data_IF_354687567829
#
_entry.id   IF_354687567829
#
_cell.length_a   1.000
_cell.length_b   1.000
_cell.length_c   1.000
_cell.angle_alpha   90.00
_cell.angle_beta   90.00
_cell.angle_gamma   90.00
#
_symmetry.space_group_name_H-M   'P 1'
#
loop_
_entity.id
_entity.type
_entity.pdbx_description
1 polymer ?
#
# COMPACT_ATOMS: atom_id res chain seq x y z
N UNK A 1 -2.74 -9.55 11.67
CA UNK A 1 -2.28 -9.40 10.32
C UNK A 1 -1.67 -10.28 9.93
N UNK A 2 -0.87 -10.98 10.57
CA UNK A 2 0.04 -12.08 10.31
C UNK A 2 -1.16 -13.29 10.23
N UNK A 3 -1.86 -13.63 10.81
CA UNK A 3 -3.29 -14.36 10.84
C UNK A 3 -3.99 -14.68 9.35
N UNK A 4 -4.05 -13.91 8.55
CA UNK A 4 -4.81 -13.71 7.84
C UNK A 4 -3.96 -13.38 6.28
N UNK A 5 -2.76 -14.00 6.43
CA UNK A 5 -1.82 -14.53 5.16
C UNK A 5 -1.49 -13.06 4.67
N UNK A 6 -1.35 -11.78 5.24
CA UNK A 6 -0.81 -10.41 4.53
C UNK A 6 0.34 -10.27 4.33
N UNK A 7 1.19 -10.05 2.95
CA UNK A 7 2.44 -10.13 3.06
C UNK A 7 2.72 -8.70 2.95
N UNK A 8 1.93 -7.82 3.23
CA UNK A 8 2.30 -6.23 2.89
C UNK A 8 0.95 -5.53 3.59
N UNK A 9 1.29 -4.05 3.58
CA UNK A 9 0.01 -3.34 4.13
C UNK A 9 -1.22 -3.09 3.18
N UNK A 10 -0.36 -3.22 1.89
CA UNK A 10 -1.67 -3.13 0.63
C UNK A 10 -2.37 -4.06 0.66
N UNK A 11 -2.10 -5.54 0.79
CA UNK A 11 -3.01 -6.60 0.49
C UNK A 11 -3.71 -6.53 2.04
N UNK A 12 -3.33 -6.37 3.25
CA UNK A 12 -4.29 -5.70 4.16
C UNK A 12 -5.14 -4.99 3.99
N UNK A 13 -5.24 -4.12 3.11
CA UNK A 13 -5.83 -2.66 2.99
C UNK A 13 -6.89 -3.09 1.97
N UNK A 14 -6.55 -3.93 0.90
CA UNK A 14 -7.08 -4.57 -0.07
C UNK A 14 -8.21 -5.19 0.95
N UNK A 15 -8.38 -5.96 1.62
CA UNK A 15 -9.34 -6.59 2.52
C UNK A 15 -10.09 -5.68 3.64
N UNK A 16 -10.32 -4.34 3.41
CA UNK A 16 -11.00 -3.60 3.81
C UNK A 16 -12.16 -2.92 2.89
N UNK A 17 -13.08 -3.25 2.96
CA UNK A 17 -14.23 -2.78 2.18
C UNK A 17 -14.67 -0.95 1.31
N UNK A 18 -14.11 -0.65 2.62
CA UNK A 18 -13.99 0.90 2.22
C UNK A 18 -12.26 1.48 2.15
N UNK A 19 -11.38 0.39 1.82
CA UNK A 19 -9.92 0.76 1.33
C UNK A 19 -9.92 -0.21 0.08
N UNK A 20 -9.11 0.72 -0.63
CA UNK A 20 -9.24 0.17 -2.42
C UNK A 20 -7.52 0.46 -2.47
N UNK A 21 -6.52 -0.52 -2.45
CA UNK A 21 -5.23 -0.49 -2.83
C UNK A 21 -5.37 -0.61 -4.32
N UNK A 22 -5.12 0.71 -5.10
CA UNK A 22 -4.08 0.60 -6.40
C UNK A 22 -2.90 0.31 -6.49
N UNK A 23 -2.71 -0.62 -7.41
CA UNK A 23 -1.06 -1.45 -7.35
C UNK A 23 -0.78 -1.17 -8.68
N UNK A 24 0.38 -0.40 -8.85
CA UNK A 24 1.58 -0.46 -10.31
C UNK A 24 1.74 -2.09 -10.66
N UNK A 25 1.16 -3.22 -11.32
CA UNK A 25 1.93 -4.61 -11.01
C UNK A 25 3.45 -4.25 -11.03
N UNK A 26 3.93 -5.36 -10.69
CA UNK A 26 5.89 -5.61 -9.81
C UNK A 26 6.07 -5.80 -11.33
N UNK A 27 5.62 -6.66 -12.26
CA UNK A 27 5.91 -7.19 -13.36
C UNK A 27 6.50 -5.68 -14.63
N UNK A 28 5.64 -4.75 -14.67
CA UNK A 28 5.65 -3.72 -15.39
C UNK A 28 6.82 -2.51 -14.89
N UNK A 29 8.01 -2.77 -15.30
CA UNK A 29 8.97 -2.61 -14.94
C UNK A 29 9.78 -0.91 -15.79
N UNK A 30 9.08 -1.09 -16.89
CA UNK A 30 9.19 -0.24 -17.55
C UNK A 30 7.75 1.04 -17.31
N UNK A 31 7.33 1.51 -16.21
CA UNK A 31 6.81 2.48 -16.29
C UNK A 31 7.19 3.81 -15.09
N UNK A 32 6.47 4.76 -15.49
CA UNK A 32 6.93 6.01 -14.72
C UNK A 32 7.04 5.18 -12.85
N UNK A 33 6.17 4.58 -12.63
CA UNK A 33 6.47 4.29 -10.80
C UNK A 33 6.14 2.88 -10.79
N UNK A 34 7.28 1.90 -10.66
CA UNK A 34 7.01 0.56 -10.67
C UNK A 34 6.94 -0.04 -9.04
N UNK A 35 5.99 -0.91 -9.14
CA UNK A 35 5.83 -1.44 -7.51
C UNK A 35 5.27 -0.42 -6.85
N UNK A 36 4.47 0.85 -7.49
CA UNK A 36 3.95 1.70 -6.71
C UNK A 36 2.30 0.99 -6.12
N UNK A 37 2.57 0.94 -4.97
CA UNK A 37 0.97 0.31 -4.18
C UNK A 37 0.55 2.06 -3.70
N UNK A 38 -0.27 2.10 -4.15
CA UNK A 38 -0.79 3.55 -4.15
C UNK A 38 -2.70 3.03 -2.90
N UNK A 39 -2.49 3.76 -1.92
CA UNK A 39 -3.88 3.74 -0.89
C UNK A 39 -5.41 4.94 -1.55
N UNK A 40 -5.99 3.92 -1.99
CA UNK A 40 -6.93 5.18 -1.93
C UNK A 40 -8.19 4.36 -1.27
N UNK A 41 -9.39 5.55 -0.98
CA UNK A 41 -10.56 4.77 -0.32
C UNK A 41 -11.78 5.14 -0.86
N UNK A 42 -12.57 4.06 -1.48
CA UNK A 42 -14.03 4.65 -2.13
C UNK A 42 -13.14 5.04 -3.51
N UNK A 43 -12.25 4.84 -3.83
CA UNK A 43 -11.58 4.93 -5.63
C UNK A 43 -12.25 6.63 -5.66
N UNK A 44 -11.35 7.43 -4.97
CA UNK A 44 -11.07 8.78 -5.02
C UNK A 44 -10.12 8.97 -6.30
N UNK A 45 -8.97 8.49 -6.51
CA UNK A 45 -7.83 7.77 -6.85
C UNK A 45 -7.14 8.93 -6.07
N UNK A 46 -5.50 8.74 -6.72
CA UNK A 46 -4.26 8.49 -5.88
C UNK A 46 -3.78 10.05 -5.30
N UNK A 47 -3.77 9.91 -4.00
CA UNK A 47 -2.69 11.13 -2.96
C UNK A 47 -4.17 11.70 -2.55
N UNK A 48 -4.72 11.24 -2.19
CA UNK A 48 -6.49 12.06 -1.78
C UNK A 48 -6.17 11.31 -0.17
N UNK A 49 -5.65 10.35 0.45
CA UNK A 49 -5.43 9.74 1.62
C UNK A 49 -4.11 10.19 2.35
N UNK A 50 -4.36 10.66 3.53
CA UNK A 50 -3.06 10.98 4.31
C UNK A 50 -2.72 9.35 4.58
N UNK A 51 -1.40 8.87 4.64
CA UNK A 51 -1.11 7.62 5.27
C UNK A 51 -0.02 8.15 7.05
N UNK A 52 -0.43 7.84 7.69
CA UNK A 52 0.27 8.14 9.37
C UNK A 52 1.31 6.33 9.37
N UNK A 53 2.20 6.74 9.83
CA UNK A 53 2.68 5.96 10.68
C UNK A 53 3.12 5.89 12.18
N UNK A 54 2.44 5.79 13.34
CA UNK A 54 2.53 5.93 14.59
C UNK A 54 1.98 7.53 14.71
N UNK A 55 1.27 7.80 13.66
CA UNK A 55 0.73 9.01 14.11
C UNK A 55 1.95 10.61 13.51
N UNK A 56 2.79 9.94 12.66
CA UNK A 56 4.00 10.66 12.23
C UNK A 56 3.46 10.52 10.62
N UNK A 57 3.37 11.51 10.10
CA UNK A 57 3.32 11.19 8.14
C UNK A 57 4.51 10.69 7.83
N UNK A 58 4.04 9.67 6.95
CA UNK A 58 5.22 8.88 5.91
C UNK A 58 5.47 9.78 4.96
N UNK A 59 6.74 9.26 4.45
CA UNK A 59 7.22 10.24 3.20
C UNK A 59 6.61 9.70 1.81
N UNK A 60 6.28 10.62 0.85
CA UNK A 60 5.93 10.66 -0.10
C UNK A 60 6.45 9.40 -0.85
N UNK A 61 6.26 9.07 -2.15
CA UNK A 61 6.82 7.80 -3.04
C UNK A 61 7.74 9.00 -3.85
N UNK A 62 9.30 8.91 -4.17
CA UNK A 62 9.55 9.83 -4.75
C UNK A 62 9.89 10.00 -6.10
N UNK A 63 9.05 9.55 -6.69
CA UNK A 63 8.38 9.93 -8.00
C UNK A 63 6.57 10.42 -7.74
N UNK A 64 6.24 11.18 -8.51
CA UNK A 64 4.38 11.11 -8.73
C UNK A 64 3.71 9.85 -9.47
N UNK A 65 2.32 9.39 -8.70
CA UNK A 65 1.82 8.71 -9.48
C UNK A 65 1.73 9.20 -10.76
N UNK A 66 1.78 8.61 -11.88
CA UNK A 66 1.48 9.10 -12.93
C UNK A 66 1.90 10.77 -13.38
N UNK A 67 3.12 10.89 -12.93
CA UNK A 67 3.12 12.30 -13.05
C UNK A 67 2.34 13.70 -12.53
N UNK A 68 1.30 13.07 -11.84
CA UNK A 68 0.18 13.92 -11.51
C UNK A 68 0.10 14.35 -9.87
N UNK A 69 0.38 13.11 -8.84
CA UNK A 69 0.24 13.04 -7.48
C UNK A 69 0.86 12.16 -6.49
N UNK A 70 1.46 13.38 -5.53
CA UNK A 70 2.06 12.45 -4.27
C UNK A 70 1.34 11.33 -4.02
N UNK A 71 1.81 10.04 -3.59
CA UNK A 71 1.32 8.98 -2.87
C UNK A 71 2.21 8.47 -1.88
N UNK A 72 1.86 7.97 -1.01
CA UNK A 72 2.65 7.07 -0.39
C UNK A 72 2.72 5.03 -0.59
N UNK A 73 4.04 4.81 -0.88
CA UNK A 73 4.06 3.02 -1.34
C UNK A 73 3.86 2.60 0.07
N UNK A 74 2.87 1.77 -0.21
CA UNK A 74 2.02 1.15 0.96
C UNK A 74 2.70 0.03 0.99
N UNK A 75 3.35 -0.75 -0.51
CA UNK A 75 3.89 -2.30 -0.73
C UNK A 75 5.23 -2.45 0.19
N UNK A 76 5.82 -1.17 0.44
CA UNK A 76 7.04 -1.17 1.19
C UNK A 76 6.86 -1.76 2.96
N UNK A 77 5.65 -1.55 3.48
CA UNK A 77 5.77 -2.12 4.82
C UNK A 77 5.08 -3.44 4.73
N UNK A 78 6.27 -4.27 5.28
CA UNK A 78 5.97 -5.83 5.48
C UNK A 78 4.81 -5.62 6.69
N UNK A 79 3.73 -6.97 6.27
CA UNK A 79 2.35 -7.04 7.32
C UNK A 79 2.65 -6.90 8.85
N UNK A 80 4.21 -8.08 8.82
CA UNK A 80 4.77 -8.31 10.02
C UNK A 80 5.34 -7.33 11.14
N UNK A 81 5.99 -5.48 10.33
CA UNK A 81 5.55 -4.83 11.71
C UNK A 81 4.39 -4.29 12.00
N UNK A 82 3.19 -4.29 11.01
CA UNK A 82 1.82 -3.76 11.41
C UNK A 82 1.19 -4.59 13.04
N UNK A 83 0.95 -3.54 13.77
CA UNK A 83 0.10 -4.36 14.90
C UNK A 83 -1.35 -3.69 14.77
N UNK A 84 -2.04 -2.64 14.21
CA UNK A 84 -3.31 -2.46 13.56
C UNK A 84 -3.05 -1.12 12.68
N UNK A 85 -4.34 -0.94 12.27
CA UNK A 85 -4.79 0.02 10.99
C UNK A 85 -5.74 0.49 11.40
N UNK A 86 -5.64 1.83 11.79
CA UNK A 86 -6.72 2.65 12.03
C UNK A 86 -7.47 3.55 10.55
N UNK A 87 -8.34 3.33 10.23
CA UNK A 87 -9.11 4.27 9.27
C UNK A 87 -9.85 5.37 9.59
N UNK A 88 -9.63 6.62 9.39
CA UNK A 88 -10.59 7.44 9.80
C UNK A 88 -11.01 8.11 8.52
N UNK A 89 -12.85 8.45 8.60
CA UNK A 89 -12.92 9.00 7.45
C UNK A 89 -12.97 10.52 7.27
N UNK A 90 -13.18 11.10 6.22
CA UNK A 90 -13.08 12.56 5.75
C UNK A 90 -13.58 14.04 6.94
N UNK A 91 -13.87 13.63 7.71
CA UNK A 91 -14.17 14.88 8.77
C UNK A 91 -12.44 15.05 9.77
N UNK A 92 -11.61 14.05 9.24
CA UNK A 92 -10.16 14.20 9.98
C UNK A 92 -9.42 15.45 9.43
N UNK A 93 -9.89 16.22 7.81
CA UNK A 93 -9.18 16.34 7.04
C UNK A 93 -8.72 17.85 7.87
N UNK A 94 -9.87 18.01 8.75
CA UNK A 94 -9.86 19.90 9.43
C UNK A 94 -8.38 19.27 10.48
N UNK A 95 -8.33 18.00 10.97
CA UNK A 95 -6.95 18.47 11.55
C UNK A 95 -5.41 17.94 11.08
N UNK A 96 -5.81 16.94 10.06
CA UNK A 96 -4.58 16.63 9.16
C UNK A 96 -4.52 17.48 7.99
N UNK A 97 -5.23 18.48 7.45
CA UNK A 97 -5.07 19.48 6.43
C UNK A 97 -5.36 18.96 4.93
N UNK A 98 -4.76 19.86 3.87
CA UNK A 98 -4.84 19.51 2.51
C UNK A 98 -4.93 17.64 1.93
N UNK A 99 -4.20 16.63 2.26
CA UNK A 99 -3.80 15.94 1.74
C UNK A 99 -5.23 14.19 2.33
N UNK A 100 -5.34 14.96 3.28
CA UNK A 100 -6.41 13.85 3.93
C UNK A 100 -8.08 14.21 3.44
N UNK A 101 -8.04 14.64 1.84
CA UNK A 101 -9.62 14.51 0.95
C UNK A 101 -10.79 13.52 1.47
N UNK A 102 -10.13 12.67 1.12
CA UNK A 102 -10.86 11.08 1.53
C UNK A 102 -11.06 10.12 2.71
N UNK A 103 -9.78 10.86 3.67
CA UNK A 103 -9.41 10.39 5.25
C UNK A 103 -7.87 10.22 5.40
N UNK A 104 -8.23 9.58 6.79
CA UNK A 104 -6.52 9.27 7.16
C UNK A 104 -6.85 7.88 7.34
N UNK A 105 -5.65 7.09 6.83
CA UNK A 105 -4.86 5.66 7.76
C UNK A 105 -3.46 5.67 8.15
N UNK A 106 -4.15 5.45 9.59
CA UNK A 106 -2.98 5.09 10.29
C UNK A 106 -2.47 4.17 10.85
N UNK A 107 -1.39 3.52 10.36
CA UNK A 107 -0.79 2.14 10.69
C UNK A 107 0.11 2.17 12.01
N UNK A 108 -0.65 1.78 13.11
CA UNK A 108 0.34 1.45 14.39
C UNK A 108 1.65 0.34 14.08
N UNK A 109 2.71 0.65 14.45
CA UNK A 109 3.82 -0.43 14.68
C UNK A 109 4.07 -1.18 16.02
N UNK A 110 3.70 -2.48 16.08
CA UNK A 110 4.66 -3.24 16.86
C UNK A 110 5.93 -2.86 17.38
N UNK A 111 5.52 -1.88 18.99
CA UNK A 111 6.97 -1.71 19.62
C UNK A 111 7.56 -2.59 20.55
N UNK A 112 8.61 -2.66 20.27
CA UNK A 112 9.69 -4.12 21.03
C UNK A 112 9.58 -4.77 20.13
N UNK A 113 9.87 -5.08 19.21
CA UNK A 113 9.94 -6.13 18.63
C UNK A 113 11.69 -6.50 18.36
N UNK A 114 12.00 -7.49 18.95
CA UNK A 114 13.38 -8.05 18.91
C UNK A 114 13.21 -9.58 18.49
N UNK A 115 13.14 -9.50 16.79
CA UNK A 115 12.71 -10.40 16.68
C UNK A 115 13.32 -9.99 14.78
N UNK A 116 14.04 -11.43 14.81
CA UNK A 116 14.38 -11.71 12.86
C UNK A 116 13.11 -12.60 12.28
N UNK A 117 12.39 -11.20 11.96
CA UNK A 117 11.90 -12.48 10.82
C UNK A 117 12.29 -13.11 9.28
N UNK A 118 12.00 -14.10 9.18
CA UNK A 118 12.20 -14.69 7.65
C UNK A 118 11.38 -15.47 6.87
N UNK A 119 10.77 -14.43 5.46
CA UNK A 119 9.63 -14.98 4.73
C UNK A 119 10.25 -15.45 3.49
N UNK A 120 9.70 -16.99 3.21
CA UNK A 120 10.04 -17.08 2.10
C UNK A 120 8.78 -17.65 1.23
N UNK A 121 9.04 -17.04 -0.12
CA UNK A 121 7.40 -16.96 -0.67
C UNK A 121 8.24 -18.03 -2.14
N UNK A 122 6.99 -19.31 -2.50
CA UNK A 122 7.33 -20.17 -3.88
C UNK A 122 6.11 -19.51 -4.76
N UNK A 123 7.18 -19.06 -5.98
CA UNK A 123 5.90 -18.53 -7.31
C UNK A 123 6.46 -19.91 -8.10
N UNK A 124 5.06 -20.27 -8.92
CA UNK A 124 4.59 -21.46 -9.79
C UNK A 124 5.12 -20.09 -10.92
N UNK A 125 5.80 -20.39 -12.61
CA UNK A 125 6.06 -20.19 -13.63
C UNK A 125 5.56 -21.04 -14.33
N UNK A 126 4.30 -20.68 -15.15
CA UNK A 126 3.74 -21.52 -16.52
C UNK A 126 4.33 -20.91 -17.26
N UNK A 127 5.32 -21.61 -18.18
CA UNK A 127 5.68 -20.99 -19.38
C UNK A 127 4.86 -21.51 -20.62
N UNK A 128 3.68 -20.55 -20.80
CA UNK A 128 2.87 -21.39 -22.33
C UNK A 128 3.51 -21.18 -23.57
N UNK A 129 4.16 -22.13 -23.90
CA UNK A 129 4.63 -22.41 -25.19
C UNK A 129 4.08 -22.23 -26.60
N UNK A 130 4.05 -20.95 -27.12
CA UNK A 130 3.05 -20.31 -27.96
C UNK A 130 3.57 -21.30 -29.20
N UNK A 131 3.28 -22.34 -29.67
CA UNK A 131 3.50 -22.70 -31.29
C UNK A 131 3.14 -22.28 -32.14
N UNK A 132 4.51 -21.76 -32.83
CA UNK A 132 4.04 -20.90 -33.96
C UNK A 132 3.30 -22.24 -35.47
N UNK A 133 2.53 -22.43 -35.68
CA UNK A 133 2.28 -23.11 -36.92
C UNK A 133 2.66 -22.26 -37.95
N UNK A 134 3.89 -22.50 -38.85
CA UNK A 134 4.11 -21.93 -40.06
C UNK A 134 3.03 -22.86 -41.24
#
# INVERSE_FOLDING_TARGET
MKDNGYRNLTEALQSLPIASAQTQNEALVNTFTPNASELDLRRFGPGRVLVLVNGRRMADYPFPYNNSSNFVNTGTIPAGLIDRIEVATSGSSAIYGSDAVTGVVNIITTTGLEYSEVDAFVGQTTMVETTFLI
#
